data_IF_457487675980
#
_entry.id   IF_457487675980
#
_cell.length_a   1.000
_cell.length_b   1.000
_cell.length_c   1.000
_cell.angle_alpha   90.00
_cell.angle_beta   90.00
_cell.angle_gamma   90.00
#
_symmetry.space_group_name_H-M   'P 1'
#
loop_
_entity.id
_entity.type
_entity.pdbx_description
1 polymer ?
#
# COMPACT_ATOMS: atom_id res chain seq x y z
N UNK A 1 -9.97 -12.89 2.78
CA UNK A 1 -11.26 -13.04 2.44
C UNK A 1 -11.63 -11.75 2.26
N UNK A 2 -12.12 -10.98 1.00
CA UNK A 2 -12.95 -9.63 0.19
C UNK A 2 -13.52 -9.06 1.65
N UNK A 3 -13.36 -8.04 2.00
CA UNK A 3 -14.32 -7.21 2.93
C UNK A 3 -15.61 -6.59 2.12
N UNK A 4 -16.74 -7.01 2.31
CA UNK A 4 -17.84 -6.25 2.11
C UNK A 4 -18.42 -5.57 2.92
N UNK A 5 -18.39 -4.39 2.04
CA UNK A 5 -19.12 -3.24 3.00
C UNK A 5 -20.75 -2.98 2.67
N UNK A 6 -21.28 -3.00 3.75
CA UNK A 6 -22.97 -2.87 4.07
C UNK A 6 -23.65 -1.56 3.54
N UNK A 7 -22.45 -0.57 3.28
CA UNK A 7 -23.15 1.40 2.98
C UNK A 7 -23.67 0.96 1.36
N UNK A 8 -24.93 1.78 1.57
CA UNK A 8 -25.89 2.59 0.83
C UNK A 8 -25.10 2.76 -0.54
N UNK A 9 -24.06 3.97 -0.20
CA UNK A 9 -23.53 4.72 -1.54
C UNK A 9 -22.60 3.82 -1.85
N UNK A 10 -22.19 4.03 -3.59
CA UNK A 10 -20.95 3.46 -4.49
C UNK A 10 -19.80 3.95 -3.44
N UNK A 11 -19.42 5.52 -3.57
CA UNK A 11 -18.21 5.88 -3.22
C UNK A 11 -18.10 5.51 -1.60
N UNK A 12 -19.22 5.03 -0.64
CA UNK A 12 -18.91 5.28 0.22
C UNK A 12 -18.26 3.74 0.33
N UNK A 13 -19.12 2.70 -0.14
CA UNK A 13 -18.54 1.38 -0.47
C UNK A 13 -17.11 1.34 -0.59
N UNK A 14 -16.72 1.91 -1.62
CA UNK A 14 -15.22 2.10 -2.11
C UNK A 14 -14.08 2.36 -1.39
N UNK A 15 -14.90 4.25 -0.40
CA UNK A 15 -13.49 4.78 0.37
C UNK A 15 -13.54 3.22 1.72
N UNK A 16 -14.66 2.84 2.28
CA UNK A 16 -14.15 1.57 2.52
C UNK A 16 -13.63 0.33 2.70
N UNK A 17 -13.65 -0.48 1.48
CA UNK A 17 -12.33 -1.05 1.34
C UNK A 17 -11.13 -0.58 1.04
N UNK A 18 -11.48 0.79 0.29
CA UNK A 18 -9.87 1.42 0.49
C UNK A 18 -9.17 1.49 1.63
N UNK A 19 -9.73 1.62 3.08
CA UNK A 19 -9.48 2.04 3.99
C UNK A 19 -9.23 0.86 4.76
N UNK A 20 -9.84 -0.44 4.42
CA UNK A 20 -9.53 -1.65 4.53
C UNK A 20 -8.39 -2.44 4.34
N UNK A 21 -8.26 -1.96 2.86
CA UNK A 21 -7.23 -2.80 2.40
C UNK A 21 -5.86 -1.73 3.02
N UNK A 22 -5.71 -0.59 3.19
CA UNK A 22 -4.33 -0.03 3.81
C UNK A 22 -3.95 -0.35 5.37
N UNK A 23 -4.75 -0.36 6.02
CA UNK A 23 -4.92 -0.86 7.16
C UNK A 23 -4.70 -2.54 7.58
N UNK A 24 -5.32 -3.32 6.54
CA UNK A 24 -4.87 -4.86 6.28
C UNK A 24 -3.48 -5.14 5.33
N UNK A 25 -2.84 -4.18 4.56
CA UNK A 25 -1.60 -4.66 4.41
C UNK A 25 -0.63 -4.21 4.64
N UNK A 26 -1.10 -2.95 6.15
CA UNK A 26 0.12 -2.50 7.22
C UNK A 26 0.82 -0.97 6.09
N UNK A 27 0.03 -0.51 5.24
CA UNK A 27 0.70 0.46 4.64
C UNK A 27 0.86 2.05 5.96
N UNK A 28 -0.66 1.84 6.50
CA UNK A 28 -0.81 3.38 7.49
C UNK A 28 -1.21 1.93 8.72
N UNK A 29 -0.48 2.38 9.95
CA UNK A 29 -0.92 1.55 11.41
C UNK A 29 -2.23 2.26 12.14
N UNK A 30 -2.39 1.46 13.03
CA UNK A 30 -4.09 1.78 13.59
C UNK A 30 -3.69 3.01 14.68
N UNK A 31 -2.30 3.21 14.81
CA UNK A 31 -1.80 4.55 15.62
C UNK A 31 -1.38 5.91 14.75
N UNK A 32 -1.65 5.66 13.33
CA UNK A 32 -1.45 6.77 12.42
C UNK A 32 -2.87 7.23 12.27
N UNK A 33 -3.59 6.36 12.15
CA UNK A 33 -4.95 6.55 12.00
C UNK A 33 -5.52 7.12 13.38
N UNK A 34 -4.93 6.61 14.44
CA UNK A 34 -5.81 7.78 16.16
C UNK A 34 -5.01 9.34 16.09
N UNK A 35 -3.49 8.73 15.71
CA UNK A 35 -3.21 10.63 15.26
C UNK A 35 -3.96 11.48 14.18
N UNK A 36 -4.84 10.60 13.01
CA UNK A 36 -4.87 11.48 12.04
C UNK A 36 -6.31 11.96 12.27
N UNK A 37 -7.20 10.76 12.75
CA UNK A 37 -8.98 11.45 13.92
C UNK A 37 -8.59 10.88 15.27
N UNK A 38 -8.90 12.34 16.05
CA UNK A 38 -8.00 12.05 17.75
C UNK A 38 -9.26 11.62 18.04
N UNK A 39 -9.34 11.31 19.33
CA UNK A 39 -10.44 10.66 20.01
C UNK A 39 -11.57 11.84 20.30
N UNK A 40 -11.30 13.02 20.06
CA UNK A 40 -11.74 14.57 19.70
C UNK A 40 -12.93 14.23 18.56
N UNK A 41 -12.06 14.07 17.43
CA UNK A 41 -12.91 13.86 16.16
C UNK A 41 -13.78 12.62 15.98
N UNK A 42 -13.50 11.61 16.59
CA UNK A 42 -14.27 10.22 16.89
C UNK A 42 -15.29 10.15 17.41
N UNK A 43 -15.63 11.44 18.52
CA UNK A 43 -16.25 11.16 19.49
C UNK A 43 -17.17 12.74 19.56
N UNK A 44 -17.08 13.69 18.94
CA UNK A 44 -17.93 14.18 18.09
C UNK A 44 -18.45 14.07 16.45
N UNK A 45 -17.89 13.07 15.80
CA UNK A 45 -18.93 12.67 14.37
C UNK A 45 -19.58 11.23 15.15
N UNK A 46 -19.37 10.69 16.21
CA UNK A 46 -20.10 10.00 16.82
C UNK A 46 -21.61 10.97 17.48
N UNK A 47 -21.78 12.25 17.75
CA UNK A 47 -22.38 12.66 18.50
C UNK A 47 -24.13 12.03 18.04
N UNK A 48 -24.19 11.82 16.71
CA UNK A 48 -25.62 11.55 16.07
C UNK A 48 -25.67 9.76 16.34
N UNK A 49 -24.90 9.30 16.75
CA UNK A 49 -24.68 8.10 17.25
C UNK A 49 -24.15 7.31 18.46
N UNK A 50 -25.27 7.54 19.34
CA UNK A 50 -25.14 7.83 20.73
C UNK A 50 -24.76 6.36 21.56
N UNK A 51 -25.02 5.24 20.69
CA UNK A 51 -25.40 4.00 20.65
C UNK A 51 -23.99 3.56 20.48
N UNK A 52 -23.31 3.80 19.86
CA UNK A 52 -22.31 3.24 19.01
C UNK A 52 -21.35 4.06 19.92
N UNK A 53 -21.25 5.46 20.28
CA UNK A 53 -20.74 6.18 20.78
C UNK A 53 -20.38 5.52 22.57
N UNK A 54 -21.76 5.01 22.39
CA UNK A 54 -21.45 4.46 24.51
C UNK A 54 -21.21 3.11 24.56
N UNK A 55 -20.72 2.19 23.36
CA UNK A 55 -20.21 0.60 22.93
C UNK A 55 -19.03 1.48 23.01
N UNK A 56 -18.35 1.89 22.60
CA UNK A 56 -17.20 2.36 22.26
C UNK A 56 -16.64 2.35 23.80
N UNK A 57 -17.17 3.67 24.42
CA UNK A 57 -17.03 3.99 25.90
C UNK A 57 -16.84 2.83 26.77
N UNK A 58 -18.24 2.05 26.49
CA UNK A 58 -17.80 0.59 27.63
C UNK A 58 -16.70 -0.66 27.32
N UNK A 59 -16.60 -0.45 26.13
CA UNK A 59 -15.22 -1.42 25.35
C UNK A 59 -13.71 -1.06 25.83
N UNK A 60 -13.74 0.40 25.50
CA UNK A 60 -12.41 0.56 24.90
C UNK A 60 -12.30 1.88 26.17
N UNK A 61 -12.83 2.04 27.40
CA UNK A 61 -12.94 3.46 28.23
C UNK A 61 -12.98 2.50 30.06
N UNK A 62 -13.74 1.49 29.33
CA UNK A 62 -14.45 0.93 30.88
C UNK A 62 -15.49 1.81 31.45
N UNK A 63 -16.21 2.52 30.60
CA UNK A 63 -17.54 3.23 31.08
C UNK A 63 -18.28 2.30 30.87
N UNK A 64 -19.01 2.30 33.18
CA UNK A 64 -20.21 1.39 33.09
C UNK A 64 -21.24 2.39 32.19
N UNK A 65 -22.06 1.30 31.65
CA UNK A 65 -23.21 1.26 30.47
C UNK A 65 -23.93 2.38 30.73
N UNK A 66 -24.76 2.37 32.26
CA UNK A 66 -25.90 3.26 32.54
C UNK A 66 -25.32 5.22 32.20
N UNK A 67 -24.14 5.15 31.99
CA UNK A 67 -22.97 6.34 32.28
C UNK A 67 -23.26 6.76 30.67
N UNK A 68 -22.20 6.21 29.92
CA UNK A 68 -21.89 5.97 28.15
C UNK A 68 -23.12 6.75 28.02
N UNK A 69 -24.42 6.12 27.81
CA UNK A 69 -25.17 7.13 26.88
C UNK A 69 -25.55 8.60 27.05
N UNK A 70 -25.23 8.96 28.30
CA UNK A 70 -25.47 10.42 28.79
C UNK A 70 -24.59 11.09 29.13
N UNK A 71 -22.97 10.59 28.56
CA UNK A 71 -22.01 11.17 28.79
C UNK A 71 -21.83 12.49 27.69
N UNK A 72 -20.87 13.57 27.82
CA UNK A 72 -21.08 14.31 27.18
C UNK A 72 -20.08 14.41 25.94
N UNK A 73 -20.30 14.84 24.75
CA UNK A 73 -19.45 14.55 23.51
C UNK A 73 -17.47 14.74 23.77
N UNK A 74 -17.19 15.88 24.79
CA UNK A 74 -16.15 16.46 25.21
C UNK A 74 -15.59 15.41 26.08
N UNK A 75 -16.57 14.83 27.05
CA UNK A 75 -16.02 13.96 28.25
C UNK A 75 -16.42 12.52 27.92
N UNK A 76 -16.62 12.49 26.76
CA UNK A 76 -16.05 10.87 26.20
C UNK A 76 -14.90 10.90 25.06
N UNK A 77 -14.92 11.86 24.50
CA UNK A 77 -13.33 12.57 24.04
C UNK A 77 -12.12 12.44 25.04
N UNK A 78 -12.36 12.66 26.37
CA UNK A 78 -11.55 12.81 27.53
C UNK A 78 -11.46 11.03 27.87
N UNK A 79 -12.34 10.63 28.36
CA UNK A 79 -12.17 9.30 28.55
C UNK A 79 -11.44 8.67 27.69
N UNK A 80 -11.43 8.45 26.66
CA UNK A 80 -10.81 7.97 25.38
C UNK A 80 -9.63 8.52 25.31
N UNK A 81 -9.42 9.77 25.35
CA UNK A 81 -7.84 9.89 25.26
C UNK A 81 -7.07 9.37 26.64
N UNK A 82 -7.34 9.32 27.71
CA UNK A 82 -7.32 9.03 29.29
C UNK A 82 -6.46 7.19 28.76
N UNK A 83 -7.60 6.49 28.29
CA UNK A 83 -7.95 5.08 28.32
C UNK A 83 -6.57 4.65 26.81
N UNK A 84 -6.62 5.33 26.37
CA UNK A 84 -5.04 5.38 24.87
C UNK A 84 -3.84 5.85 25.37
N UNK A 85 -3.62 7.05 26.64
CA UNK A 85 -2.77 7.09 27.10
C UNK A 85 -2.24 6.38 28.02
N UNK A 86 -3.08 5.29 28.67
CA UNK A 86 -2.64 4.67 30.02
C UNK A 86 -2.35 3.51 29.24
N UNK A 87 -2.77 2.59 28.39
CA UNK A 87 -2.51 1.98 27.55
C UNK A 87 -4.18 0.76 28.03
N UNK A 88 -5.11 1.43 28.58
CA UNK A 88 -6.21 0.40 28.77
C UNK A 88 -6.68 -0.04 27.63
N UNK A 89 -6.56 0.78 26.51
CA UNK A 89 -7.15 0.41 25.01
C UNK A 89 -6.18 0.54 24.38
N UNK A 90 -5.84 -0.54 23.41
CA UNK A 90 -4.50 -0.60 21.97
C UNK A 90 -6.06 0.29 20.42
N UNK A 91 -4.92 1.24 19.99
CA UNK A 91 -5.43 1.96 18.48
C UNK A 91 -5.95 0.64 17.77
N UNK A 92 -5.35 -0.66 17.74
CA UNK A 92 -6.02 -1.23 16.75
C UNK A 92 -7.29 -2.18 17.35
N UNK A 93 -7.20 -1.96 18.81
CA UNK A 93 -8.91 -2.31 19.51
C UNK A 93 -9.76 -1.49 19.14
N UNK A 94 -9.60 -0.15 19.73
CA UNK A 94 -10.25 0.87 19.02
C UNK A 94 -11.03 0.81 17.49
N UNK A 95 -10.03 0.20 16.64
CA UNK A 95 -10.65 -0.51 15.19
C UNK A 95 -11.22 -1.59 15.13
N UNK A 96 -11.21 -2.38 15.51
CA UNK A 96 -12.52 -3.26 16.28
C UNK A 96 -13.32 -2.56 16.83
N UNK A 97 -13.56 -1.66 17.30
CA UNK A 97 -14.65 -1.22 17.79
C UNK A 97 -15.49 -0.24 17.20
N UNK A 98 -15.24 0.25 16.02
CA UNK A 98 -15.45 1.18 15.32
C UNK A 98 -15.06 0.65 13.80
N UNK A 99 -15.96 -0.07 13.19
CA UNK A 99 -16.05 -0.54 11.61
C UNK A 99 -16.25 0.30 10.65
N UNK A 100 -15.15 -0.13 9.52
CA UNK A 100 -14.40 0.40 8.32
C UNK A 100 -16.08 1.21 7.85
N UNK A 101 -16.98 0.56 7.67
CA UNK A 101 -18.50 1.07 7.18
C UNK A 101 -18.99 2.28 8.66
N UNK A 102 -18.60 2.03 9.51
CA UNK A 102 -18.78 3.17 10.77
C UNK A 102 -17.90 4.08 10.45
N UNK A 103 -16.89 4.36 10.35
CA UNK A 103 -15.95 5.18 9.84
C UNK A 103 -16.19 5.66 8.74
N UNK A 104 -16.09 5.40 7.25
CA UNK A 104 -17.07 6.20 6.41
C UNK A 104 -18.41 6.87 6.53
N UNK A 105 -18.85 6.09 7.59
CA UNK A 105 -20.69 6.88 7.90
C UNK A 105 -20.52 7.80 8.43
N UNK A 106 -19.48 8.10 9.47
CA UNK A 106 -19.56 9.07 10.82
C UNK A 106 -18.27 10.12 10.40
N UNK A 107 -17.20 9.78 9.77
CA UNK A 107 -16.18 10.73 9.55
C UNK A 107 -16.10 11.60 8.26
N UNK A 108 -15.60 12.36 7.98
CA UNK A 108 -15.20 13.27 6.85
C UNK A 108 -15.15 12.46 6.13
N UNK A 109 -15.65 12.54 4.49
CA UNK A 109 -15.04 11.32 3.71
C UNK A 109 -13.59 11.86 2.66
N UNK A 110 -13.79 13.46 2.85
CA UNK A 110 -12.75 14.11 2.34
C UNK A 110 -11.42 13.78 2.82
N UNK A 111 -11.65 14.13 4.35
CA UNK A 111 -10.39 13.99 4.97
C UNK A 111 -10.24 12.23 5.32
N UNK A 112 -10.89 11.68 5.27
CA UNK A 112 -10.35 9.77 5.12
C UNK A 112 -10.21 9.71 3.81
N UNK A 113 -10.07 10.31 2.45
CA UNK A 113 -9.37 10.50 1.51
C UNK A 113 -8.17 10.87 1.32
N UNK A 114 -8.00 12.05 1.89
CA UNK A 114 -6.41 12.55 2.30
C UNK A 114 -5.86 11.46 3.36
N UNK A 115 -6.51 11.01 4.38
CA UNK A 115 -5.70 9.84 5.10
C UNK A 115 -5.36 8.90 4.16
N UNK A 116 -5.90 7.86 3.40
CA UNK A 116 -5.78 7.31 2.50
C UNK A 116 -4.74 7.84 1.76
N UNK A 117 -4.40 8.46 1.08
CA UNK A 117 -3.95 9.03 -0.09
C UNK A 117 -2.62 9.26 0.38
N UNK A 118 -2.44 9.78 1.91
CA UNK A 118 -1.15 10.82 2.39
C UNK A 118 0.50 10.19 1.80
N UNK A 119 0.26 9.08 1.45
CA UNK A 119 1.34 7.95 1.19
C UNK A 119 2.04 8.76 -0.40
N UNK A 120 1.59 9.60 -1.15
CA UNK A 120 1.68 9.74 -2.48
C UNK A 120 2.09 8.07 -3.53
N UNK A 121 1.78 6.93 -3.14
CA UNK A 121 2.32 5.76 -3.07
C UNK A 121 2.60 5.64 -5.18
N UNK A 122 1.76 6.47 -5.72
CA UNK A 122 1.72 6.55 -7.28
C UNK A 122 3.00 6.94 -7.63
N UNK A 123 3.90 8.16 -7.18
CA UNK A 123 4.84 8.15 -6.97
C UNK A 123 6.60 8.00 -7.22
N UNK A 124 6.30 6.34 -6.32
CA UNK A 124 7.32 5.49 -6.48
C UNK A 124 6.78 4.38 -6.65
N UNK A 125 6.70 3.68 -8.17
CA UNK A 125 6.61 2.88 -8.20
C UNK A 125 6.92 1.20 -7.85
N UNK A 126 6.91 0.91 -7.07
CA UNK A 126 7.14 -0.53 -6.35
C UNK A 126 5.91 -1.14 -6.67
N UNK A 127 6.14 -2.79 -6.65
CA UNK A 127 5.38 -3.99 -6.60
C UNK A 127 4.39 -3.31 -5.73
N UNK A 128 4.24 -3.44 -4.74
CA UNK A 128 3.37 -2.90 -3.15
C UNK A 128 2.35 -1.86 -4.03
N UNK A 129 3.00 -0.79 -4.65
CA UNK A 129 2.08 0.61 -5.14
C UNK A 129 1.47 0.20 -6.30
N UNK A 130 1.50 -1.00 -7.33
CA UNK A 130 1.55 -1.71 -8.06
C UNK A 130 0.03 -2.66 -7.76
N UNK A 131 0.18 -3.16 -7.15
CA UNK A 131 -0.87 -4.14 -6.22
C UNK A 131 -1.73 -2.62 -5.76
N UNK A 132 -1.57 -2.38 -4.99
CA UNK A 132 -2.53 -0.66 -4.29
C UNK A 132 -3.17 -0.50 -5.80
N UNK A 133 -2.74 0.20 -6.53
CA UNK A 133 -3.51 0.63 -7.65
C UNK A 133 -4.22 0.25 -8.27
N UNK A 134 -4.14 -1.44 -8.84
CA UNK A 134 -4.82 -2.70 -9.14
C UNK A 134 -6.20 -2.68 -8.22
N UNK A 135 -5.90 -2.44 -6.95
CA UNK A 135 -7.07 -2.90 -6.12
C UNK A 135 -8.04 -1.32 -6.19
N UNK A 136 -7.15 0.06 -6.11
CA UNK A 136 -8.34 0.80 -5.96
C UNK A 136 -8.85 1.39 -7.56
N UNK A 137 -8.57 0.38 -8.96
CA UNK A 137 -8.73 0.60 -10.00
C UNK A 137 -10.31 -0.61 -10.09
N UNK A 138 -9.86 -1.79 -9.68
CA UNK A 138 -11.00 -3.32 -9.46
C UNK A 138 -12.17 -2.88 -8.66
N UNK A 139 -11.77 -1.41 -7.41
CA UNK A 139 -12.84 -1.41 -6.75
C UNK A 139 -13.79 -0.38 -6.98
N UNK A 140 -13.70 0.96 -8.28
CA UNK A 140 -13.93 1.60 -8.67
C UNK A 140 -14.95 1.13 -10.06
N UNK A 141 -14.59 -0.21 -10.27
CA UNK A 141 -15.40 -1.09 -11.60
C UNK A 141 -15.94 -1.25 -10.86
N UNK A 142 -16.11 -2.55 -10.03
CA UNK A 142 -16.64 -3.54 -8.99
C UNK A 142 -17.85 -2.10 -8.36
N UNK A 143 -17.60 -0.92 -7.94
CA UNK A 143 -18.64 -0.28 -7.38
C UNK A 143 -19.35 1.13 -8.35
N UNK A 144 -18.88 0.31 -9.77
CA UNK A 144 -19.51 1.29 -11.03
C UNK A 144 -19.09 3.12 -10.79
N UNK A 145 -17.96 3.60 -10.09
CA UNK A 145 -17.53 4.53 -10.22
C UNK A 145 -16.64 5.44 -11.54
N UNK A 146 -16.88 3.86 -12.09
CA UNK A 146 -15.99 4.47 -13.17
C UNK A 146 -16.55 3.44 -14.13
N UNK A 147 -17.19 3.39 -15.47
CA UNK A 147 -17.08 2.63 -16.56
C UNK A 147 -15.48 2.12 -17.18
N UNK A 148 -15.59 0.75 -17.82
CA UNK A 148 -14.78 0.73 -18.66
C UNK A 148 -13.98 1.13 -19.84
N UNK A 149 -14.94 2.37 -20.47
CA UNK A 149 -15.22 3.49 -21.59
C UNK A 149 -14.08 4.71 -20.70
N UNK A 150 -14.36 4.74 -19.53
CA UNK A 150 -13.69 5.98 -19.02
C UNK A 150 -12.16 5.86 -18.58
N UNK A 151 -11.97 4.47 -18.51
CA UNK A 151 -10.86 4.12 -17.76
C UNK A 151 -9.72 3.93 -19.07
N UNK A 152 -10.59 3.59 -20.37
CA UNK A 152 -9.72 3.67 -21.43
C UNK A 152 -9.51 5.07 -21.91
N UNK A 153 -10.24 5.76 -22.11
CA UNK A 153 -10.48 7.32 -22.17
C UNK A 153 -9.39 8.20 -21.41
N UNK A 154 -9.49 7.89 -19.79
CA UNK A 154 -7.98 8.43 -18.85
C UNK A 154 -6.59 7.96 -19.09
N UNK A 155 -6.56 6.97 -19.62
CA UNK A 155 -5.26 6.26 -20.03
C UNK A 155 -4.83 6.85 -21.00
N UNK A 156 -5.70 7.04 -22.09
CA UNK A 156 -5.39 7.52 -23.51
C UNK A 156 -5.15 6.50 -24.52
N UNK A 157 -6.06 5.82 -25.71
CA UNK A 157 -5.39 4.57 -26.46
C UNK A 157 -4.18 4.98 -27.23
N UNK A 158 -4.04 5.88 -27.49
CA UNK A 158 -2.67 6.37 -28.28
C UNK A 158 -1.62 6.13 -26.80
N UNK A 159 -2.03 6.57 -25.90
CA UNK A 159 -0.80 6.21 -24.86
C UNK A 159 -0.62 4.53 -24.46
N UNK A 160 -1.70 3.73 -25.06
CA UNK A 160 -1.92 2.55 -24.31
C UNK A 160 -1.11 1.86 -25.16
N UNK A 161 -1.16 2.17 -26.93
CA UNK A 161 -0.61 1.23 -27.38
C UNK A 161 1.04 1.50 -27.91
N UNK A 162 1.59 2.98 -27.00
CA UNK A 162 3.02 3.33 -26.97
C UNK A 162 3.28 2.49 -25.64
N UNK A 163 2.53 2.36 -24.67
CA UNK A 163 3.20 1.50 -23.12
C UNK A 163 2.72 0.00 -23.06
N UNK A 164 2.27 -0.58 -24.12
CA UNK A 164 2.21 -2.12 -23.78
C UNK A 164 2.92 -2.58 -24.69
N UNK A 165 3.46 -4.08 -24.24
CA UNK A 165 4.37 -4.87 -25.09
C UNK A 165 3.60 -5.59 -26.43
N UNK A 166 4.89 -5.14 -26.96
CA UNK A 166 3.66 -5.82 -28.47
C UNK A 166 2.91 -7.05 -28.93
N UNK A 167 3.66 -8.39 -27.19
CA UNK A 167 2.88 -9.93 -27.81
C UNK A 167 1.39 -9.17 -27.72
N UNK A 168 1.48 -8.62 -25.91
CA UNK A 168 -0.31 -8.08 -25.53
C UNK A 168 -0.67 -7.41 -27.00
N UNK A 169 -0.56 -6.39 -27.64
CA UNK A 169 -1.34 -5.50 -28.36
C UNK A 169 -1.23 -6.50 -29.62
N UNK A 170 -0.91 -7.41 -30.45
CA UNK A 170 -1.11 -8.20 -31.21
C UNK A 170 -1.85 -9.55 -30.93
N UNK A 171 -2.75 -9.54 -29.91
CA UNK A 171 -3.54 -10.42 -29.55
C UNK A 171 -4.97 -9.36 -29.15
N UNK A 172 -4.50 -8.33 -28.59
CA UNK A 172 -5.26 -7.13 -28.71
C UNK A 172 -6.03 -6.72 -30.27
N UNK A 173 -5.11 -6.90 -31.47
CA UNK A 173 -5.30 -6.54 -32.81
C UNK A 173 -5.81 -8.12 -33.45
N UNK A 174 -5.75 -8.93 -33.01
CA UNK A 174 -6.17 -10.36 -34.02
C UNK A 174 -7.20 -11.07 -33.05
N UNK A 175 -7.91 -10.29 -31.83
CA UNK A 175 -9.23 -10.48 -31.27
C UNK A 175 -10.05 -8.71 -32.00
N UNK A 176 -9.61 -7.83 -32.04
CA UNK A 176 -10.32 -6.71 -32.87
C UNK A 176 -10.36 -7.21 -34.63
N UNK A 177 -9.56 -7.79 -35.02
CA UNK A 177 -9.82 -8.06 -36.60
C UNK A 177 -10.84 -9.73 -36.24
N UNK A 178 -10.78 -10.35 -35.40
CA UNK A 178 -11.95 -11.56 -35.51
C UNK A 178 -13.03 -10.77 -35.04
N UNK A 179 -13.18 -10.15 -34.24
CA UNK A 179 -14.48 -9.84 -33.66
C UNK A 179 -15.24 -8.90 -35.02
N UNK A 180 -14.76 -7.82 -35.43
CA UNK A 180 -14.58 -6.84 -36.74
C UNK A 180 -15.10 -8.11 -37.89
N UNK A 181 -14.52 -9.12 -38.21
CA UNK A 181 -14.97 -10.48 -38.83
C UNK A 181 -16.54 -10.81 -38.41
N UNK A 182 -16.53 -10.93 -36.97
CA UNK A 182 -18.28 -11.63 -36.79
C UNK A 182 -18.98 -10.55 -36.64
N UNK A 183 -18.26 -9.84 -37.14
CA UNK A 183 -19.78 -8.31 -37.62
C UNK A 183 -20.24 -7.44 -36.15
N UNK A 184 -18.99 -7.93 -34.82
CA UNK A 184 -19.35 -6.92 -33.98
C UNK A 184 -18.81 -6.00 -33.63
N UNK A 185 -19.05 -4.26 -32.93
CA UNK A 185 -17.93 -3.64 -32.51
C UNK A 185 -16.52 -4.35 -31.75
N UNK A 186 -15.66 -3.35 -30.92
CA UNK A 186 -14.54 -3.81 -30.73
C UNK A 186 -14.61 -3.05 -28.95
N UNK A 187 -15.76 -3.95 -28.09
CA UNK A 187 -16.32 -3.36 -26.93
C UNK A 187 -15.18 -3.08 -26.17
N UNK A 188 -15.14 -2.32 -25.24
CA UNK A 188 -14.44 -2.02 -23.93
C UNK A 188 -13.99 -3.25 -22.99
N UNK A 189 -15.16 -4.47 -22.94
CA UNK A 189 -14.89 -5.57 -21.91
C UNK A 189 -14.00 -6.55 -23.26
N UNK A 190 -13.96 -6.38 -24.52
CA UNK A 190 -12.95 -7.36 -25.09
C UNK A 190 -12.08 -7.18 -24.98
N UNK A 191 -11.17 -5.84 -25.08
CA UNK A 191 -9.84 -5.16 -24.32
C UNK A 191 -9.67 -5.88 -23.21
N UNK A 192 -10.24 -6.12 -22.22
CA UNK A 192 -10.33 -6.50 -20.74
C UNK A 192 -10.12 -7.97 -20.62
N UNK A 193 -10.87 -8.62 -21.55
CA UNK A 193 -10.78 -10.35 -21.84
C UNK A 193 -9.07 -10.34 -22.58
N UNK A 194 -7.78 -9.12 -22.92
CA UNK A 194 -7.26 -9.99 -23.47
C UNK A 194 -6.28 -9.10 -22.52
N UNK A 195 -6.26 -7.99 -22.14
CA UNK A 195 -5.11 -6.98 -21.22
C UNK A 195 -5.93 -6.52 -19.83
N UNK A 196 -5.69 -7.86 -18.75
CA UNK A 196 -6.29 -7.38 -17.24
C UNK A 196 -5.09 -6.10 -17.00
N UNK A 197 -5.93 -6.29 -15.51
CA UNK A 197 -5.73 -4.63 -14.73
C UNK A 197 -3.91 -4.81 -14.45
N UNK A 198 -4.00 -5.50 -13.78
CA UNK A 198 -2.24 -5.77 -13.26
C UNK A 198 -1.32 -5.14 -14.56
N UNK A 199 -1.69 -5.95 -15.65
CA UNK A 199 -0.65 -5.63 -17.27
C UNK A 199 -0.81 -4.20 -17.25
N UNK A 200 -2.00 -3.28 -17.06
CA UNK A 200 -2.38 -1.95 -17.54
C UNK A 200 -1.30 -0.95 -16.64
N UNK A 201 -1.61 -1.51 -15.11
CA UNK A 201 -0.23 -1.18 -13.88
C UNK A 201 0.55 -1.29 -13.93
N UNK A 202 1.28 -2.83 -14.56
CA UNK A 202 2.59 -2.62 -14.79
C UNK A 202 3.26 -1.77 -15.93
N UNK A 203 2.43 -1.66 -16.63
CA UNK A 203 2.85 -1.14 -18.53
C UNK A 203 2.93 0.35 -18.52
N UNK A 204 1.94 1.39 -17.71
CA UNK A 204 1.64 2.40 -17.77
C UNK A 204 1.80 2.87 -16.33
N UNK A 205 2.22 4.44 -16.57
CA UNK A 205 2.90 5.11 -15.37
C UNK A 205 2.06 5.48 -14.25
N UNK A 206 2.36 4.94 -12.95
CA UNK A 206 1.52 5.18 -11.73
C UNK A 206 0.71 6.48 -11.78
N UNK A 207 1.40 7.60 -12.02
CA UNK A 207 1.50 8.72 -11.68
C UNK A 207 0.23 9.10 -12.79
N UNK A 208 0.40 8.88 -13.98
CA UNK A 208 -0.63 8.91 -15.04
C UNK A 208 -1.89 8.17 -14.81
N UNK A 209 -1.90 7.28 -14.32
CA UNK A 209 -3.05 6.82 -13.89
C UNK A 209 -4.04 7.31 -12.79
N UNK A 210 -2.93 8.54 -11.60
CA UNK A 210 -3.91 8.82 -10.58
C UNK A 210 -4.59 9.92 -11.10
N UNK A 211 -3.28 11.01 -11.81
CA UNK A 211 -4.00 12.04 -12.50
C UNK A 211 -5.22 12.09 -13.38
N UNK A 212 -5.12 11.00 -14.46
CA UNK A 212 -6.22 11.01 -15.16
C UNK A 212 -7.41 10.45 -14.89
N UNK A 213 -7.32 9.16 -14.05
CA UNK A 213 -8.08 8.50 -14.00
C UNK A 213 -8.42 8.44 -12.48
N UNK A 214 -8.15 8.66 -11.77
CA UNK A 214 -8.51 8.43 -10.12
C UNK A 214 -9.02 10.42 -9.69
N UNK A 215 -8.13 10.76 -9.75
CA UNK A 215 -8.58 12.33 -9.35
C UNK A 215 -9.50 13.06 -10.72
N UNK A 216 -9.17 13.06 -11.92
CA UNK A 216 -10.19 13.39 -13.07
C UNK A 216 -11.76 12.78 -13.22
N UNK A 217 -11.93 11.34 -12.45
CA UNK A 217 -13.24 10.63 -12.29
C UNK A 217 -13.25 10.37 -11.22
N UNK A 218 -12.48 9.03 -10.48
CA UNK A 218 -13.01 8.73 -9.32
C UNK A 218 -13.23 9.65 -7.87
N UNK A 219 -12.86 10.54 -7.96
CA UNK A 219 -12.77 11.64 -6.80
C UNK A 219 -13.85 12.47 -7.24
N UNK A 220 -14.35 12.98 -8.31
CA UNK A 220 -15.83 14.04 -8.80
C UNK A 220 -17.38 12.66 -8.73
N UNK A 221 -16.78 11.28 -8.80
CA UNK A 221 -17.58 10.04 -9.18
C UNK A 221 -17.92 9.70 -8.03
N UNK A 222 -16.91 9.84 -6.72
CA UNK A 222 -17.05 9.26 -5.14
C UNK A 222 -17.65 10.47 -4.44
N UNK A 223 -17.95 11.68 -5.30
CA UNK A 223 -18.03 12.79 -4.18
C UNK A 223 -16.56 13.45 -3.27
N UNK A 224 -16.11 13.39 -3.72
CA UNK A 224 -14.82 13.88 -2.95
C UNK A 224 -14.20 15.20 -2.83
N UNK A 225 -14.92 16.09 -3.88
CA UNK A 225 -14.52 17.53 -4.11
C UNK A 225 -15.88 18.27 -3.50
N UNK A 226 -15.80 18.71 -2.22
CA UNK A 226 -16.43 19.75 -1.91
C UNK A 226 -15.88 20.65 -2.05
N UNK A 227 -16.01 20.97 -3.51
CA UNK A 227 -15.59 22.26 -3.68
C UNK A 227 -17.12 23.11 -4.37
N UNK A 228 -18.08 22.54 -4.05
CA UNK A 228 -19.36 23.80 -4.03
C UNK A 228 -20.70 22.83 -4.16
N UNK A 229 -20.92 22.81 -2.74
CA UNK A 229 -22.66 22.74 -2.77
C UNK A 229 -23.44 22.07 -3.38
N UNK A 230 -23.97 20.65 -3.57
CA UNK A 230 -24.99 19.92 -3.65
C UNK A 230 -25.86 19.99 -2.55
N UNK A 231 -26.62 20.82 -2.49
CA UNK A 231 -28.21 20.55 -0.94
C UNK A 231 -28.41 19.31 -1.29
N UNK A 232 -28.32 18.75 0.26
CA UNK A 232 -29.39 17.47 0.29
C UNK A 232 -30.55 17.91 0.42
N UNK A 233 -31.54 18.18 -0.21
CA UNK A 233 -32.75 18.47 0.01
C UNK A 233 -34.14 17.16 0.82
N UNK A 234 -33.97 17.97 2.16
CA UNK A 234 -34.44 17.09 3.20
C UNK A 234 -36.09 17.11 3.36
N UNK A 235 -36.02 16.48 2.49
CA UNK A 235 -37.82 15.57 2.85
C UNK A 235 -38.45 14.42 2.05
N UNK A 236 -38.44 13.42 3.25
CA UNK A 236 -39.19 12.41 2.43
C UNK A 236 -40.21 12.06 4.02
N UNK A 237 -40.76 12.68 4.42
CA UNK A 237 -41.33 12.39 5.67
C UNK A 237 -43.11 12.89 5.24
N UNK A 238 -44.09 11.87 4.78
CA UNK A 238 -45.15 12.06 5.09
C UNK A 238 -45.79 11.36 6.59
N UNK A 239 -46.94 12.15 6.67
CA UNK A 239 -48.28 11.75 6.31
C UNK A 239 -49.68 13.05 6.55
N UNK A 240 -50.43 12.54 5.74
CA UNK A 240 -52.05 12.75 6.03
C UNK A 240 -52.87 14.04 6.18
N UNK A 241 -53.85 14.80 5.86
CA UNK A 241 -54.90 14.25 5.24
C UNK A 241 -55.57 15.26 4.63
N UNK A 242 -56.82 15.58 4.01
CA UNK A 242 -57.65 16.11 3.92
C UNK A 242 -58.47 16.73 2.11
N UNK A 243 -59.81 16.44 2.21
CA UNK A 243 -60.54 17.44 1.17
C UNK A 243 -60.25 18.34 0.69
N UNK A 244 -60.91 18.88 -0.67
CA UNK A 244 -62.06 18.46 -1.64
C UNK A 244 -61.95 19.06 -2.83
N UNK A 245 -62.92 18.80 -3.89
CA UNK A 245 -62.10 19.30 -5.59
C UNK A 245 -62.62 20.89 -6.00
N UNK A 246 -63.32 19.94 -7.30
CA UNK A 246 -63.42 20.97 -8.52
C UNK A 246 -64.64 21.79 -9.19
N UNK A 247 -65.13 21.94 -10.20
CA UNK A 247 -64.05 22.03 -11.63
C UNK A 247 -64.33 23.58 -12.75
N UNK A 248 -63.82 22.94 -13.58
CA UNK A 248 -64.56 23.52 -15.40
C UNK A 248 -63.98 24.20 -15.85
N UNK A 249 -64.32 24.58 -17.35
CA UNK A 249 -64.22 25.65 -18.40
C UNK A 249 -63.48 25.50 -19.57
N UNK A 250 -63.86 25.57 -20.83
CA UNK A 250 -63.05 25.51 -22.54
C UNK A 250 -62.51 26.55 -22.96
N UNK A 251 -62.70 26.49 -24.61
CA UNK A 251 -61.74 26.90 -25.75
C UNK A 251 -62.35 28.12 -26.56
N UNK A 252 -62.28 28.08 -27.86
CA UNK A 252 -61.30 27.90 -29.29
C UNK A 252 -60.71 28.35 -30.46
N UNK A 253 -60.23 27.06 -31.36
CA UNK A 253 -60.05 27.43 -32.59
C UNK A 253 -58.89 28.16 -33.24
N UNK A 254 -58.57 27.64 -34.58
CA UNK A 254 -58.46 27.78 -35.69
C UNK A 254 -57.20 28.89 -36.29
N UNK A 255 -56.22 28.25 -37.67
CA UNK A 255 -56.35 27.70 -38.52
C UNK A 255 -55.70 27.69 -39.88
N UNK A 256 -55.88 26.74 -41.09
CA UNK A 256 -54.87 26.84 -42.29
C UNK A 256 -53.43 26.82 -42.69
N UNK A 257 -52.63 26.47 -43.46
CA UNK A 257 -53.05 25.43 -44.48
C UNK A 257 -52.47 25.40 -45.65
N UNK A 258 -51.95 24.46 -46.31
CA UNK A 258 -51.11 24.88 -47.57
C UNK A 258 -50.08 23.14 -47.88
N UNK A 259 -49.70 23.28 -49.37
CA UNK A 259 -49.50 22.07 -49.87
C UNK A 259 -48.67 22.14 -51.27
N UNK A 260 -47.93 21.08 -51.47
CA UNK A 260 -46.87 20.77 -52.81
C UNK A 260 -44.94 20.54 -52.52
N UNK A 261 -44.47 20.45 -53.79
CA UNK A 261 -44.82 19.33 -54.33
C UNK A 261 -43.11 18.54 -55.19
N UNK A 262 -43.22 17.99 -55.47
CA UNK A 262 -42.07 17.00 -56.24
C UNK A 262 -41.23 17.38 -56.86
N UNK A 263 -39.99 16.69 -56.74
CA UNK A 263 -39.42 16.08 -57.59
C UNK A 263 -37.60 15.79 -57.91
N UNK A 264 -37.21 14.72 -58.48
CA UNK A 264 -36.23 14.40 -59.66
C UNK A 264 -34.97 14.45 -59.49
N UNK A 265 -33.82 13.43 -59.32
CA UNK A 265 -32.39 12.92 -59.99
C UNK A 265 -31.73 13.98 -59.66
N UNK A 266 -29.76 13.71 -59.91
CA UNK A 266 -30.04 12.47 -59.86
C UNK A 266 -28.58 12.53 -60.68
N UNK A 267 -27.06 12.07 -60.08
CA UNK A 267 -25.88 11.68 -60.97
C UNK A 267 -24.72 11.42 -59.95
N UNK A 268 -24.04 10.76 -61.02
CA UNK A 268 -22.92 9.87 -60.73
C UNK A 268 -22.02 9.55 -61.79
N UNK A 269 -20.87 9.54 -62.18
CA UNK A 269 -19.41 9.14 -61.64
C UNK A 269 -18.18 9.72 -61.61
N UNK A 270 -16.95 9.40 -61.79
CA UNK A 270 -16.30 8.33 -61.61
C UNK A 270 -14.66 8.59 -61.02
N UNK A 271 -14.03 7.54 -60.93
CA UNK A 271 -12.64 7.53 -60.15
C UNK A 271 -12.10 6.71 -60.93
N UNK A 272 -10.36 6.80 -60.72
CA UNK A 272 -9.11 5.50 -61.22
C UNK A 272 -7.89 6.57 -61.22
N UNK A 273 -6.72 5.76 -60.82
CA UNK A 273 -5.52 6.29 -60.38
C UNK A 273 -4.62 6.11 -62.05
N UNK A 274 -3.45 5.37 -61.72
CA UNK A 274 -2.63 4.86 -60.86
C UNK A 274 -0.86 5.15 -60.91
N UNK A 275 0.20 4.85 -60.33
CA UNK A 275 1.37 4.35 -60.18
C UNK A 275 2.41 5.26 -60.08
N UNK A 276 3.49 4.86 -58.98
CA UNK A 276 4.78 4.66 -58.88
C UNK A 276 5.96 5.30 -58.96
N UNK A 277 7.07 5.63 -58.68
CA UNK A 277 8.73 5.68 -58.41
C UNK A 277 9.04 5.20 -57.39
N UNK A 278 9.98 5.20 -57.35
CA UNK A 278 11.18 4.70 -56.16
C UNK A 278 12.56 4.59 -56.19
N UNK A 279 13.30 4.50 -54.78
CA UNK A 279 14.44 4.52 -54.81
C UNK A 279 15.62 5.90 -54.94
N UNK A 280 16.63 5.99 -54.37
CA UNK A 280 17.56 5.49 -53.10
C UNK A 280 17.11 6.58 -51.86
N UNK A 281 18.49 5.88 -50.61
CA UNK A 281 18.82 4.60 -50.04
C UNK A 281 19.48 4.95 -48.59
N UNK A 282 20.01 4.02 -48.29
CA UNK A 282 20.32 4.06 -46.53
C UNK A 282 21.89 3.29 -46.36
N UNK A 283 22.65 3.70 -45.46
CA UNK A 283 23.75 2.64 -44.52
C UNK A 283 24.69 4.33 -44.74
N UNK A 284 24.46 4.56 -43.01
CA UNK A 284 25.90 5.01 -42.05
C UNK A 284 25.42 4.40 -41.02
N UNK A 285 24.22 5.22 -40.15
CA UNK A 285 23.52 5.36 -38.69
C UNK A 285 23.73 4.48 -37.56
N UNK A 286 23.79 3.35 -38.12
CA UNK A 286 24.14 2.05 -37.47
C UNK A 286 25.33 1.60 -36.78
N UNK A 287 26.45 1.84 -37.43
CA UNK A 287 27.64 1.62 -36.37
C UNK A 287 27.57 2.67 -35.25
N UNK A 288 27.28 3.92 -35.34
CA UNK A 288 27.42 4.96 -34.10
C UNK A 288 26.75 4.21 -33.26
N UNK A 289 25.47 3.99 -32.99
CA UNK A 289 24.25 3.93 -32.06
C UNK A 289 24.68 2.40 -31.54
N UNK A 290 25.20 1.64 -31.55
CA UNK A 290 25.71 0.63 -31.08
C UNK A 290 27.30 0.82 -30.15
N UNK A 291 27.84 1.53 -30.38
CA UNK A 291 29.37 2.18 -30.35
C UNK A 291 28.74 3.69 -29.18
N UNK A 292 27.73 3.84 -29.35
CA UNK A 292 27.58 4.97 -28.21
C UNK A 292 26.48 4.25 -26.93
N UNK A 293 26.07 2.96 -27.57
CA UNK A 293 25.23 1.95 -26.32
C UNK A 293 26.70 1.35 -25.56
N UNK A 294 27.71 0.94 -26.15
CA UNK A 294 28.80 0.52 -25.68
C UNK A 294 29.68 1.26 -24.95
N UNK A 295 29.80 2.82 -25.16
CA UNK A 295 30.49 3.96 -24.09
C UNK A 295 29.32 4.50 -23.25
N UNK A 296 27.99 4.45 -23.40
CA UNK A 296 27.83 4.65 -22.45
C UNK A 296 27.66 3.56 -21.29
N UNK A 297 27.51 2.03 -21.12
CA UNK A 297 27.87 0.78 -20.66
C UNK A 297 28.79 1.45 -19.76
N UNK A 298 29.86 1.31 -20.61
CA UNK A 298 31.31 1.59 -19.41
C UNK A 298 31.34 2.54 -18.91
N UNK A 299 31.04 3.71 -19.40
CA UNK A 299 30.57 5.46 -18.36
C UNK A 299 29.84 4.67 -17.58
N UNK A 300 28.83 3.85 -17.20
CA UNK A 300 27.67 3.60 -16.18
C UNK A 300 28.40 3.06 -15.34
N UNK A 301 29.45 2.16 -15.17
CA UNK A 301 29.81 0.77 -15.00
C UNK A 301 31.04 1.40 -14.49
N UNK A 302 31.87 2.51 -14.93
CA UNK A 302 33.04 3.31 -13.71
C UNK A 302 32.30 4.07 -12.99
N UNK A 303 31.31 4.47 -12.75
CA UNK A 303 30.73 5.10 -11.93
C UNK A 303 30.58 4.28 -10.66
N UNK A 304 29.60 2.90 -11.16
CA UNK A 304 29.26 2.37 -10.14
C UNK A 304 30.84 2.07 -9.56
N UNK A 305 31.81 1.45 -10.27
CA UNK A 305 33.13 1.30 -9.64
C UNK A 305 33.41 2.66 -8.71
N UNK A 306 33.71 3.47 -9.22
CA UNK A 306 34.02 4.48 -8.54
C UNK A 306 33.07 5.11 -7.46
N UNK A 307 31.87 4.52 -7.26
CA UNK A 307 30.96 4.79 -6.13
C UNK A 307 31.28 3.95 -5.06
N UNK A 308 31.14 2.34 -5.07
CA UNK A 308 31.38 1.19 -4.73
C UNK A 308 32.76 1.35 -3.87
N UNK A 309 34.13 1.94 -4.54
CA UNK A 309 35.10 2.24 -3.86
C UNK A 309 35.07 3.08 -3.05
N UNK A 310 34.51 4.34 -3.65
CA UNK A 310 34.61 5.33 -2.12
C UNK A 310 33.48 4.98 -0.86
N UNK A 311 32.89 4.20 -1.19
CA UNK A 311 31.88 3.24 0.52
C UNK A 311 33.11 2.25 0.79
N UNK A 312 33.88 1.98 0.05
CA UNK A 312 34.56 0.44 0.18
C UNK A 312 33.93 -0.51 0.27
N UNK A 313 32.97 -0.92 -0.80
CA UNK A 313 32.48 -1.65 -0.94
C UNK A 313 32.37 -2.46 -2.59
N UNK A 314 33.84 -2.09 -3.49
CA UNK A 314 33.82 -2.57 -4.71
C UNK A 314 34.37 -3.88 -4.32
N UNK A 315 34.01 -4.99 -4.88
CA UNK A 315 34.17 -6.24 -4.79
C UNK A 315 35.53 -6.83 -5.54
N UNK A 316 36.58 -7.67 -5.00
CA UNK A 316 38.40 -7.88 -5.65
C UNK A 316 38.10 -8.09 -6.87
N UNK A 317 37.32 -9.21 -7.28
CA UNK A 317 36.97 -9.31 -8.91
C UNK A 317 35.86 -8.83 -9.46
N UNK A 318 35.50 -7.70 -9.22
CA UNK A 318 34.56 -6.46 -10.25
C UNK A 318 35.08 -6.91 -11.70
N UNK A 319 36.39 -6.81 -12.19
CA UNK A 319 36.60 -7.12 -13.40
C UNK A 319 35.45 -8.33 -14.49
N UNK A 320 35.37 -9.65 -12.96
CA UNK A 320 34.82 -10.84 -13.68
C UNK A 320 33.29 -10.53 -13.59
N UNK A 321 32.77 -9.54 -12.57
CA UNK A 321 31.47 -9.58 -12.55
C UNK A 321 30.92 -8.63 -14.00
N UNK A 322 29.37 -9.10 -14.17
CA UNK A 322 28.80 -8.04 -15.71
C UNK A 322 28.08 -7.00 -14.90
N UNK A 323 27.97 -5.85 -15.73
CA UNK A 323 27.56 -4.38 -15.71
C UNK A 323 26.46 -4.21 -15.13
N UNK A 324 25.42 -5.26 -15.15
CA UNK A 324 24.13 -5.34 -14.55
C UNK A 324 24.21 -5.81 -13.00
N UNK A 325 25.14 -6.72 -12.40
CA UNK A 325 25.07 -7.01 -11.23
C UNK A 325 26.73 -5.50 -10.44
N UNK A 326 27.05 -5.18 -10.87
CA UNK A 326 27.73 -4.31 -10.44
C UNK A 326 26.54 -2.92 -10.34
N UNK A 327 25.52 -2.51 -11.25
CA UNK A 327 24.95 -1.18 -10.82
C UNK A 327 23.81 -1.36 -9.74
N UNK A 328 23.47 -3.08 -10.16
CA UNK A 328 22.40 -3.83 -8.66
C UNK A 328 23.02 -3.20 -7.36
N UNK A 329 24.74 -3.64 -7.06
CA UNK A 329 25.55 -3.70 -5.77
C UNK A 329 24.98 -2.28 -5.46
N UNK A 330 25.48 -1.28 -6.63
CA UNK A 330 25.74 0.09 -6.15
C UNK A 330 23.88 0.72 -6.17
N UNK A 331 22.93 0.33 -6.51
CA UNK A 331 21.64 0.84 -5.92
C UNK A 331 21.39 0.08 -5.25
N UNK A 332 21.48 -0.93 -4.54
CA UNK A 332 21.64 -1.76 -2.95
C UNK A 332 22.18 -1.02 -2.20
N UNK A 333 23.77 -0.48 -2.28
CA UNK A 333 24.09 0.41 -0.95
C UNK A 333 23.07 1.86 -1.00
N UNK A 334 22.87 2.05 -1.97
CA UNK A 334 21.95 3.53 -1.76
C UNK A 334 20.59 2.92 -1.02
N UNK A 335 19.83 2.24 -1.42
CA UNK A 335 18.67 2.18 -1.04
C UNK A 335 19.16 1.33 0.60
N UNK A 336 19.88 0.87 0.78
CA UNK A 336 20.67 0.05 2.27
C UNK A 336 20.59 1.39 3.13
N UNK A 337 21.19 2.46 2.93
CA UNK A 337 21.25 3.87 3.22
C UNK A 337 20.71 4.54 4.44
N UNK A 338 19.00 4.50 3.94
CA UNK A 338 18.16 4.86 4.90
C UNK A 338 17.73 4.21 5.73
N UNK A 339 17.77 2.70 5.67
CA UNK A 339 16.98 1.60 6.31
C UNK A 339 17.68 1.43 7.71
N UNK A 340 17.42 1.68 8.71
CA UNK A 340 17.75 0.88 10.35
C UNK A 340 17.34 -0.22 10.94
N UNK A 341 16.66 -0.93 10.71
CA UNK A 341 16.12 -2.27 11.08
C UNK A 341 16.80 -3.23 10.37
N UNK A 342 17.08 -4.30 11.00
CA UNK A 342 17.74 -5.29 10.06
C UNK A 342 16.58 -6.18 9.35
N UNK A 343 15.84 -6.55 9.57
CA UNK A 343 14.49 -6.72 8.68
C UNK A 343 14.36 -5.99 7.08
N UNK A 344 14.34 -4.65 7.80
CA UNK A 344 13.76 -3.91 6.04
C UNK A 344 14.91 -4.31 5.79
N UNK A 345 16.47 -4.41 5.83
CA UNK A 345 17.40 -4.51 5.14
C UNK A 345 17.39 -6.17 4.17
N UNK A 346 17.28 -7.02 5.11
CA UNK A 346 16.79 -8.58 4.44
C UNK A 346 15.57 -8.36 3.15
N UNK A 347 14.62 -7.84 3.17
CA UNK A 347 13.58 -7.65 2.59
C UNK A 347 14.35 -6.82 1.16
N UNK A 348 15.34 -5.04 1.73
CA UNK A 348 15.71 -4.93 0.41
C UNK A 348 17.23 -5.41 -0.64
N UNK A 349 17.64 -6.27 0.13
CA UNK A 349 18.61 -7.12 -0.14
C UNK A 349 17.79 -8.38 -1.20
N UNK A 350 16.68 -8.73 -0.57
CA UNK A 350 15.88 -9.63 -1.96
C UNK A 350 15.01 -8.86 -3.13
N UNK A 351 15.07 -7.76 -2.85
CA UNK A 351 14.09 -7.30 -3.87
C UNK A 351 14.89 -6.19 -4.60
N UNK A 352 16.44 -6.20 -4.54
CA UNK A 352 17.47 -5.34 -5.18
C UNK A 352 18.24 -6.29 -6.78
N UNK A 353 17.46 -8.04 -6.54
CA UNK A 353 18.31 -8.46 -7.87
C UNK A 353 17.17 -9.03 -8.42
N UNK A 354 17.38 -8.80 -9.77
CA UNK A 354 15.94 -9.73 -10.21
C UNK A 354 16.32 -11.22 -10.53
N UNK A 355 16.90 -11.86 -9.84
CA UNK A 355 17.35 -13.47 -10.30
C UNK A 355 18.10 -14.09 -9.17
N UNK A 356 17.82 -14.79 -8.32
CA UNK A 356 18.67 -15.91 -7.21
C UNK A 356 20.19 -16.03 -7.68
N UNK A 357 20.26 -16.11 -9.03
CA UNK A 357 21.62 -16.31 -9.15
C UNK A 357 22.44 -15.34 -9.75
N UNK A 358 22.21 -14.24 -9.50
CA UNK A 358 22.56 -12.83 -9.66
C UNK A 358 22.64 -12.35 -8.12
N UNK A 359 21.44 -12.21 -7.07
CA UNK A 359 21.55 -12.32 -5.89
C UNK A 359 23.04 -12.87 -5.28
N UNK A 360 23.25 -14.23 -5.45
CA UNK A 360 23.96 -14.83 -4.62
C UNK A 360 25.24 -14.90 -5.44
N UNK A 361 25.20 -14.25 -6.48
CA UNK A 361 27.11 -13.86 -7.10
C UNK A 361 27.20 -12.71 -6.45
N UNK A 362 26.54 -11.96 -6.10
CA UNK A 362 26.76 -10.52 -5.74
C UNK A 362 26.84 -10.87 -4.40
N UNK A 363 25.96 -11.64 -3.63
CA UNK A 363 25.93 -11.81 -1.97
C UNK A 363 28.00 -12.56 -2.10
N UNK A 364 28.04 -13.79 -3.07
CA UNK A 364 29.16 -14.14 -2.09
C UNK A 364 30.48 -13.29 -2.83
N UNK A 365 30.07 -11.92 -3.77
CA UNK A 365 30.96 -11.36 -4.04
C UNK A 365 31.40 -9.94 -3.11
N UNK A 366 30.18 -9.41 -2.19
CA UNK A 366 30.50 -8.82 -1.63
C UNK A 366 30.87 -9.32 0.24
N UNK A 367 30.43 -10.74 0.53
CA UNK A 367 31.02 -11.46 1.28
C UNK A 367 32.73 -11.31 1.21
N UNK A 368 33.21 -11.24 0.34
CA UNK A 368 34.77 -11.47 0.13
C UNK A 368 35.49 -9.57 0.37
N UNK A 369 34.64 -9.08 0.30
CA UNK A 369 34.97 -7.46 0.85
C UNK A 369 34.66 -7.21 2.00
N UNK A 370 33.85 -8.21 2.74
CA UNK A 370 33.25 -8.17 4.19
C UNK A 370 34.17 -9.10 5.29
N UNK A 371 34.93 -10.15 4.64
CA UNK A 371 36.03 -10.89 5.78
C UNK A 371 36.60 -11.57 4.34
N UNK A 372 38.19 -10.86 4.44
CA UNK A 372 38.92 -11.41 3.18
C UNK A 372 39.69 -13.43 3.64
N UNK A 373 38.69 -13.70 4.54
CA UNK A 373 39.32 -14.42 5.10
C UNK A 373 38.30 -15.85 4.58
N UNK A 374 37.24 -15.41 4.34
CA UNK A 374 36.31 -16.38 3.80
C UNK A 374 36.14 -17.04 2.64
N UNK A 375 35.95 -18.70 2.80
CA UNK A 375 35.84 -19.91 2.17
C UNK A 375 35.09 -19.50 1.19
N UNK A 376 34.82 -18.92 0.27
CA UNK A 376 33.66 -18.89 -1.09
C UNK A 376 33.87 -19.78 -1.62
N UNK A 377 34.60 -20.80 -2.07
CA UNK A 377 34.22 -22.07 -2.68
C UNK A 377 33.20 -23.45 -1.78
N UNK A 378 33.31 -22.91 -0.25
CA UNK A 378 32.26 -23.39 0.91
C UNK A 378 31.28 -23.15 0.29
N UNK A 379 30.98 -21.93 0.43
CA UNK A 379 29.93 -21.14 0.47
C UNK A 379 28.58 -21.08 -0.46
N UNK A 380 29.90 -21.33 -1.90
CA UNK A 380 28.98 -21.02 -2.97
C UNK A 380 28.33 -22.36 -2.90
N UNK A 381 29.17 -23.57 -2.28
CA UNK A 381 28.16 -25.07 -2.47
C UNK A 381 27.08 -25.45 -1.67
N UNK A 382 27.09 -24.86 -0.33
CA UNK A 382 26.31 -25.26 0.64
C UNK A 382 25.94 -23.83 1.42
N UNK A 383 25.86 -23.20 1.01
CA UNK A 383 24.77 -21.20 1.70
C UNK A 383 23.47 -21.90 0.44
N UNK A 384 22.65 -21.39 1.03
CA UNK A 384 21.36 -20.97 0.37
C UNK A 384 21.58 -19.13 0.40
N UNK A 385 20.61 -18.68 -0.14
CA UNK A 385 20.44 -17.45 -0.50
C UNK A 385 20.24 -16.54 1.00
N UNK A 386 19.06 -16.99 1.95
CA UNK A 386 19.15 -16.43 3.03
C UNK A 386 20.22 -16.50 4.10
N UNK A 387 20.76 -17.18 4.17
CA UNK A 387 21.39 -17.58 4.60
C UNK A 387 22.98 -16.57 4.21
N UNK A 388 23.29 -16.93 3.04
CA UNK A 388 24.25 -15.59 2.32
C UNK A 388 23.81 -13.84 3.07
N UNK A 389 22.16 -13.51 2.90
CA UNK A 389 22.31 -12.15 3.21
C UNK A 389 22.52 -11.75 4.88
N UNK A 390 22.42 -13.18 5.46
CA UNK A 390 22.29 -12.94 7.27
C UNK A 390 23.67 -12.83 7.49
N UNK A 391 24.90 -13.58 6.16
CA UNK A 391 25.63 -13.44 6.64
C UNK A 391 26.72 -11.96 6.32
N UNK A 392 25.77 -11.48 5.25
CA UNK A 392 26.10 -9.93 4.89
C UNK A 392 26.05 -9.23 6.21
N UNK A 393 25.03 -9.48 6.03
CA UNK A 393 23.89 -8.35 7.15
C UNK A 393 25.16 -8.13 8.47
N UNK A 394 25.26 -9.59 9.23
CA UNK A 394 26.00 -10.02 10.54
C UNK A 394 27.54 -9.02 10.30
N UNK A 395 28.19 -9.33 9.14
CA UNK A 395 29.67 -8.50 8.85
C UNK A 395 29.54 -6.89 8.17
N UNK A 396 28.66 -6.59 7.88
CA UNK A 396 28.35 -5.27 7.76
C UNK A 396 27.95 -4.72 8.99
N UNK A 397 27.46 -4.99 10.02
CA UNK A 397 26.73 -4.56 10.85
C UNK A 397 28.48 -4.73 11.69
N UNK A 398 29.28 -5.94 11.95
CA UNK A 398 30.10 -5.94 12.26
C UNK A 398 31.30 -5.12 12.35
N UNK A 399 31.69 -4.68 10.88
CA UNK A 399 32.24 -3.82 10.18
C UNK A 399 32.05 -2.25 10.64
N UNK A 400 30.43 -1.87 10.61
CA UNK A 400 30.18 -0.86 11.17
C UNK A 400 30.47 -0.71 12.65
N UNK A 401 30.36 -1.83 13.38
CA UNK A 401 30.94 -1.44 14.79
C UNK A 401 32.59 -1.38 15.20
N UNK A 402 33.62 -1.78 13.79
CA UNK A 402 34.87 -1.92 13.96
C UNK A 402 35.21 -0.57 13.88
N UNK A 403 34.59 0.15 12.85
CA UNK A 403 34.79 1.64 12.54
C UNK A 403 34.64 2.09 13.38
N UNK A 404 33.09 2.51 14.23
CA UNK A 404 32.86 3.63 15.46
C UNK A 404 33.62 3.09 16.69
N UNK A 405 34.28 1.94 16.61
CA UNK A 405 35.88 1.52 17.97
C UNK A 405 36.63 1.96 17.37
N UNK A 406 37.20 2.28 16.45
CA UNK A 406 38.22 2.99 15.56
C UNK A 406 37.87 4.33 15.68
N UNK A 407 37.06 4.77 15.98
CA UNK A 407 36.78 6.49 15.74
C UNK A 407 36.87 6.76 17.23
N UNK A 408 36.92 5.70 18.25
CA UNK A 408 37.05 6.54 19.62
C UNK A 408 38.39 6.89 20.10
N UNK A 409 38.72 8.13 20.18
CA UNK A 409 39.99 8.84 20.69
C UNK A 409 40.94 8.05 21.61
N UNK A 410 42.21 7.87 21.19
CA UNK A 410 43.17 7.78 22.90
C UNK A 410 43.20 8.37 23.83
N UNK A 411 42.86 7.53 25.30
CA UNK A 411 42.73 8.43 26.31
C UNK A 411 43.98 9.17 26.17
N UNK A 412 43.80 10.40 27.12
CA UNK A 412 44.59 11.20 26.93
C UNK A 412 45.69 10.70 27.95
N UNK A 413 47.63 10.94 27.63
CA UNK A 413 48.28 10.53 28.46
C UNK A 413 48.44 11.08 29.53
N UNK A 414 47.62 9.85 30.36
CA UNK A 414 47.44 10.59 32.07
C UNK A 414 46.88 9.44 32.98
N UNK A 415 46.25 9.45 31.93
CA UNK A 415 44.50 8.00 32.78
C UNK A 415 45.56 6.71 33.20
N UNK A 416 45.35 6.36 34.07
CA UNK A 416 45.90 5.08 35.19
C UNK A 416 45.35 4.00 34.27
N UNK A 417 46.35 2.64 34.37
CA UNK A 417 46.08 1.88 33.08
C UNK A 417 44.47 0.75 33.72
N UNK A 418 43.41 0.96 33.27
CA UNK A 418 41.68 0.10 33.52
C UNK A 418 42.21 -1.42 33.64
N UNK A 419 42.46 -1.88 34.98
CA UNK A 419 43.02 -3.33 35.09
C UNK A 419 41.64 -4.51 34.44
N UNK A 420 42.12 -5.20 33.68
CA UNK A 420 40.96 -6.09 32.87
C UNK A 420 39.96 -6.46 33.62
N UNK A 421 39.02 -6.55 32.81
CA UNK A 421 37.41 -7.35 33.37
C UNK A 421 38.11 -8.82 34.02
N UNK A 422 37.79 -8.81 35.22
CA UNK A 422 37.03 -9.82 35.89
C UNK A 422 35.59 -9.79 35.87
N UNK A 423 34.79 -10.71 36.21
CA UNK A 423 33.34 -10.74 35.91
C UNK A 423 32.72 -10.18 37.08
N UNK A 424 31.95 -9.22 37.00
CA UNK A 424 31.69 -8.40 38.11
C UNK A 424 30.16 -9.28 38.17
N UNK A 425 29.95 -9.68 39.56
CA UNK A 425 28.32 -9.93 40.18
C UNK A 425 27.82 -8.60 40.29
N UNK A 426 26.55 -8.54 40.38
CA UNK A 426 25.97 -6.93 41.25
C UNK A 426 26.20 -7.23 42.93
N UNK A 427 26.25 -6.01 43.11
CA UNK A 427 26.83 -5.99 44.44
C UNK A 427 25.41 -6.20 45.24
N UNK A 428 26.16 -6.65 46.54
CA UNK A 428 25.15 -7.35 47.79
C UNK A 428 24.27 -5.90 48.65
N UNK A 429 23.79 -6.42 48.50
CA UNK A 429 22.63 -5.34 49.81
C UNK A 429 23.21 -5.24 51.23
N UNK A 430 22.52 -3.70 51.55
CA UNK A 430 23.47 -3.26 53.04
C UNK A 430 22.96 -4.40 54.07
N UNK A 431 22.88 -4.32 55.14
CA UNK A 431 22.47 -5.62 56.17
C UNK A 431 21.60 -4.94 56.84
N UNK A 432 20.28 -5.60 57.07
CA UNK A 432 19.16 -4.93 58.02
C UNK A 432 19.23 -5.14 59.36
N UNK A 433 18.99 -4.24 60.05
CA UNK A 433 19.05 -4.15 61.79
C UNK A 433 18.09 -5.40 62.04
N UNK A 434 18.45 -5.63 63.40
CA UNK A 434 18.05 -7.06 63.59
C UNK A 434 16.56 -6.59 64.23
N UNK A 435 15.70 -7.81 64.16
CA UNK A 435 14.11 -7.59 64.43
C UNK A 435 14.17 -7.60 66.25
N UNK A 436 13.21 -7.06 66.68
CA UNK A 436 13.01 -7.02 68.12
C UNK A 436 12.23 -8.70 68.69
N UNK A 437 12.70 -9.05 69.82
CA UNK A 437 12.92 -10.33 70.73
C UNK A 437 11.59 -10.58 70.44
N UNK A 438 10.93 -11.47 70.39
CA UNK A 438 9.89 -12.10 70.33
C UNK A 438 8.05 -12.28 69.85
N UNK A 439 7.88 -12.72 68.99
CA UNK A 439 6.47 -13.26 68.55
C UNK A 439 7.04 -14.70 67.89
N UNK A 440 6.27 -16.18 67.55
CA UNK A 440 6.65 -16.94 66.92
C UNK A 440 5.48 -16.83 65.74
N UNK A 441 6.16 -17.04 64.60
CA UNK A 441 4.84 -17.55 63.51
C UNK A 441 4.13 -19.04 63.71
N UNK A 442 3.63 -19.49 63.70
CA UNK A 442 3.06 -20.38 63.29
C UNK A 442 2.98 -21.19 62.12
N UNK A 443 3.36 -22.65 62.21
CA UNK A 443 3.30 -22.88 60.73
C UNK A 443 2.20 -23.40 60.32
N UNK A 444 2.68 -23.25 58.58
CA UNK A 444 0.81 -23.38 58.11
C UNK A 444 1.20 -25.28 57.92
N UNK A 445 0.09 -25.82 57.77
CA UNK A 445 -0.38 -27.19 57.79
C UNK A 445 0.60 -27.26 56.28
N UNK A 446 0.90 -29.24 55.84
CA UNK A 446 0.61 -29.32 55.15
C UNK A 446 -0.46 -30.28 53.86
N UNK A 447 -0.29 -30.13 52.72
CA UNK A 447 -1.26 -30.58 51.74
C UNK A 447 -1.75 -31.85 51.86
N UNK A 448 -2.75 -31.82 51.28
CA UNK A 448 -3.89 -33.54 51.60
C UNK A 448 -3.42 -34.36 50.41
N UNK A 449 -3.07 -36.07 50.72
CA UNK A 449 -3.49 -36.49 49.90
C UNK A 449 -4.39 -36.92 49.33
N UNK A 450 -4.64 -36.92 48.06
CA UNK A 450 -6.04 -37.58 47.23
C UNK A 450 -6.74 -38.92 48.25
N UNK A 451 -7.56 -38.79 47.98
CA UNK A 451 -8.24 -39.79 48.84
C UNK A 451 -8.86 -41.12 47.80
N UNK A 452 -8.88 -42.42 47.97
CA UNK A 452 -9.42 -42.86 46.87
C UNK A 452 -10.76 -43.59 46.45
N UNK A 453 -10.84 -43.46 45.72
CA UNK A 453 -12.05 -43.58 44.84
C UNK A 453 -12.72 -44.65 44.80
N UNK A 454 -13.75 -44.53 45.52
CA UNK A 454 -14.97 -45.39 46.42
C UNK A 454 -15.43 -46.29 44.85
N UNK A 455 -15.76 -47.79 45.42
CA UNK A 455 -16.49 -49.08 44.58
C UNK A 455 -17.62 -48.84 44.44
N UNK A 456 -18.33 -48.95 43.39
CA UNK A 456 -19.45 -49.54 42.37
C UNK A 456 -20.58 -49.92 43.39
N UNK A 457 -21.70 -49.41 43.81
CA UNK A 457 -22.83 -50.01 44.67
C UNK A 457 -23.60 -51.00 43.78
N UNK A 458 -23.37 -52.09 43.43
CA UNK A 458 -24.28 -53.12 42.05
C UNK A 458 -25.57 -53.85 43.04
N UNK A 459 -26.30 -53.79 42.53
CA UNK A 459 -27.55 -54.45 42.16
C UNK A 459 -28.19 -55.02 43.68
N UNK A 460 -29.59 -54.44 44.58
CA UNK A 460 -31.01 -54.95 44.44
C UNK A 460 -31.55 -54.15 44.57
#
# INVERSE_FOLDING_TARGET
MTYVSELDGSGDRFLSRCLQQILGESWVTPADFVASFGPSDIMESLEGATELRARILIEAAGVHEKIAPKKSTQAAAEDLQISLDEGICDPPRLLELFSADDRVRYLERQRLWDFVTRDEFWKKPSEKARARMVFVLATALEEKLIDLGDLIDGVGSERLAKDLPKGLLEQVLVRAVSDGRAGKPFDPAGLFEVVQLPDWVAHVSLEHLWANVVQSRIEPAAGFDDDGIALVSDTDIAPVDGDEPPPAGPPPSKGKGGKGSSGKKGGNPPASGPAAKAAPGAGDGAASADGERDAAELAARQRAVDTLAKIGRLPPRHEALDTATLLAIDSLYVDLAPLTTDEAREECIREAFPNDAMLRGALLALAEVLDPNIDIAALEKDADADSLIKLVLFEERRKADRSRRSLTPPPPAGAPPASGRASSAPPPLPPLPPPPSGQRPSSPPPPALPEAAGGPPGRR
#
